data_IF_273499139611
#
_entry.id   IF_273499139611
#
_cell.length_a   1.000
_cell.length_b   1.000
_cell.length_c   1.000
_cell.angle_alpha   90.00
_cell.angle_beta   90.00
_cell.angle_gamma   90.00
#
_symmetry.space_group_name_H-M   'P 1'
#
loop_
_entity.id
_entity.type
_entity.pdbx_description
1 polymer ?
#
# COMPACT_ATOMS: atom_id res chain seq x y z
N UNK A 1 -0.61 4.75 -10.46
CA UNK A 1 0.16 3.87 -8.88
C UNK A 1 2.02 4.06 -9.49
N UNK A 2 2.79 5.04 -9.10
CA UNK A 2 4.50 4.64 -8.82
C UNK A 2 4.80 3.94 -8.27
N UNK A 3 5.75 3.11 -8.49
CA UNK A 3 6.23 1.77 -7.58
C UNK A 3 6.65 2.16 -6.51
N UNK A 4 6.69 0.80 -5.73
CA UNK A 4 6.56 1.06 -4.30
C UNK A 4 8.76 0.97 -4.02
N UNK A 5 8.97 1.43 -3.37
CA UNK A 5 10.39 2.09 -3.27
C UNK A 5 11.18 0.85 -2.31
N UNK A 6 10.23 0.18 -1.21
CA UNK A 6 10.32 -0.95 -0.63
C UNK A 6 10.51 -0.04 0.64
N UNK A 7 9.75 1.03 0.83
CA UNK A 7 9.99 1.74 2.25
C UNK A 7 8.46 2.77 1.97
N UNK A 8 8.10 2.92 3.21
CA UNK A 8 6.84 3.59 3.81
C UNK A 8 7.14 5.08 3.55
N UNK A 9 6.89 5.77 2.87
CA UNK A 9 7.09 7.36 2.87
C UNK A 9 6.89 8.06 3.19
N UNK A 10 5.84 7.82 4.79
CA UNK A 10 5.86 8.63 5.65
C UNK A 10 6.19 8.43 7.20
N UNK A 11 7.03 7.20 7.12
CA UNK A 11 8.00 7.00 8.38
C UNK A 11 8.48 8.37 9.38
N UNK A 12 7.39 7.70 11.01
CA UNK A 12 7.92 8.88 11.43
C UNK A 12 7.04 10.18 11.56
N UNK A 13 6.38 10.06 10.67
CA UNK A 13 4.58 10.94 10.76
C UNK A 13 3.76 10.43 11.44
N UNK A 14 3.36 11.14 12.79
CA UNK A 14 2.04 10.79 13.79
C UNK A 14 0.93 10.66 12.97
N UNK A 15 0.77 11.49 12.18
CA UNK A 15 -0.59 11.61 11.90
C UNK A 15 -0.35 11.14 9.95
N UNK A 16 -0.37 10.45 9.74
CA UNK A 16 0.53 10.16 7.49
C UNK A 16 -1.28 10.16 7.28
N UNK A 17 -1.31 10.75 5.59
CA UNK A 17 -2.33 11.01 4.90
C UNK A 17 -2.10 9.04 4.63
N UNK A 18 -3.73 9.23 4.32
CA UNK A 18 -4.12 7.68 4.03
C UNK A 18 -3.72 7.06 2.35
N UNK A 19 -3.43 5.93 1.91
CA UNK A 19 -3.26 5.65 0.74
C UNK A 19 -3.96 4.44 0.06
N UNK A 20 -3.56 4.71 -1.27
CA UNK A 20 -4.05 3.66 -2.41
C UNK A 20 -2.89 2.58 -2.08
N UNK A 21 -2.71 1.48 -1.96
CA UNK A 21 -1.83 0.46 -2.33
C UNK A 21 -2.20 -0.50 -3.24
N UNK A 22 -1.40 -1.15 -4.15
CA UNK A 22 -1.66 -2.46 -5.16
C UNK A 22 -1.16 -3.61 -4.67
N UNK A 23 -1.54 -4.42 -4.49
CA UNK A 23 -0.81 -5.74 -4.05
C UNK A 23 0.20 -6.36 -5.31
N UNK A 24 1.18 -7.57 -5.17
CA UNK A 24 1.56 -8.53 -6.39
C UNK A 24 0.21 -8.95 -7.19
N UNK A 25 -0.71 -9.90 -6.38
CA UNK A 25 -1.49 -10.27 -6.73
C UNK A 25 -2.38 -9.66 -7.06
N UNK A 26 -2.62 -8.51 -7.48
CA UNK A 26 -3.35 -7.51 -7.91
C UNK A 26 -4.98 -6.43 -7.21
N UNK A 27 -5.05 -7.07 -6.44
CA UNK A 27 -5.59 -6.87 -5.29
C UNK A 27 -5.02 -4.87 -4.72
N UNK A 28 -6.71 -4.20 -4.92
CA UNK A 28 -6.02 -2.62 -4.79
C UNK A 28 -6.66 -2.61 -3.36
N UNK A 29 -6.16 -2.23 -2.12
CA UNK A 29 -6.70 -2.31 -1.24
C UNK A 29 -6.48 -0.03 -1.00
N UNK A 30 -7.72 0.28 -0.56
CA UNK A 30 -7.80 2.28 -0.86
C UNK A 30 -8.00 2.41 0.48
N UNK A 31 -7.82 3.76 0.57
CA UNK A 31 -7.54 4.84 1.79
C UNK A 31 -7.20 3.82 3.12
N UNK A 32 -6.15 3.55 2.83
CA UNK A 32 -5.67 2.74 4.09
C UNK A 32 -4.10 3.36 4.67
N UNK A 33 -4.27 3.03 5.84
CA UNK A 33 -2.76 3.46 6.60
C UNK A 33 -1.79 2.74 6.46
N UNK A 34 -1.23 3.84 5.99
CA UNK A 34 0.25 3.32 5.61
C UNK A 34 1.52 2.81 6.67
N UNK A 35 1.10 2.40 8.14
CA UNK A 35 1.63 2.29 9.17
C UNK A 35 1.49 0.89 9.22
N UNK A 36 -0.16 0.38 8.61
CA UNK A 36 -0.08 -0.85 8.96
C UNK A 36 -0.02 -1.66 8.28
N UNK A 37 0.78 -1.67 7.00
CA UNK A 37 1.25 -1.93 6.02
C UNK A 37 3.04 -2.90 5.69
N UNK A 38 2.82 -3.71 5.24
CA UNK A 38 4.48 -4.29 5.10
C UNK A 38 4.84 -3.43 3.67
N UNK A 39 5.73 -2.17 3.48
CA UNK A 39 6.24 -1.78 2.89
C UNK A 39 7.22 -2.20 2.12
N UNK A 40 8.08 -3.12 2.75
CA UNK A 40 9.06 -4.02 2.32
C UNK A 40 9.00 -5.29 1.94
N UNK A 41 9.41 -5.91 0.90
CA UNK A 41 9.32 -7.59 0.54
C UNK A 41 9.08 -8.52 1.99
N UNK A 42 8.36 -9.80 1.85
CA UNK A 42 8.94 -10.78 2.04
C UNK A 42 10.36 -11.57 2.57
N UNK A 43 11.06 -11.87 3.78
CA UNK A 43 12.14 -12.10 4.04
C UNK A 43 12.34 -13.44 3.16
N UNK A 44 11.66 -13.97 3.09
CA UNK A 44 11.41 -15.45 2.17
C UNK A 44 11.12 -15.08 0.93
N UNK A 45 11.40 -14.25 0.37
CA UNK A 45 11.22 -13.95 -1.42
C UNK A 45 9.93 -13.06 -1.53
N UNK A 46 9.75 -13.00 -2.91
CA UNK A 46 7.98 -11.88 -3.39
C UNK A 46 6.93 -12.81 -2.63
N UNK A 47 6.08 -12.19 -2.32
CA UNK A 47 5.22 -12.60 -1.81
C UNK A 47 3.70 -11.92 -2.36
N UNK A 48 2.51 -12.29 -2.75
CA UNK A 48 1.48 -11.76 -3.21
C UNK A 48 0.66 -10.90 -2.80
N UNK A 49 0.86 -10.57 -1.38
CA UNK A 49 0.46 -9.28 -0.15
C UNK A 49 1.73 -8.67 -0.52
N UNK A 50 2.85 -8.42 -1.27
CA UNK A 50 3.70 -7.63 -1.29
C UNK A 50 3.17 -5.99 -1.78
N UNK A 51 3.24 -5.03 -1.65
CA UNK A 51 2.89 -3.70 -2.33
C UNK A 51 3.84 -4.06 -3.46
N UNK A 52 3.39 -3.54 -4.55
CA UNK A 52 4.03 -3.41 -6.07
C UNK A 52 3.70 -2.14 -6.05
N UNK A 53 2.84 -0.71 -5.79
CA UNK A 53 2.78 0.34 -6.31
C UNK A 53 1.74 0.83 -5.33
N UNK A 54 1.48 2.41 -5.02
CA UNK A 54 1.53 3.38 -4.47
C UNK A 54 0.89 4.22 -4.72
N UNK A 55 -0.04 4.71 -3.81
CA UNK A 55 -0.21 6.47 -4.18
C UNK A 55 -0.83 7.21 -2.91
N UNK A 56 -1.06 8.41 -2.34
CA UNK A 56 -1.73 8.78 -1.59
C UNK A 56 -3.21 8.95 -2.12
N UNK A 57 -4.18 8.45 -1.44
CA UNK A 57 -5.63 8.49 -1.55
C UNK A 57 -6.15 9.74 -1.71
N UNK A 58 -7.02 9.66 -2.54
CA UNK A 58 -7.80 11.25 -3.18
C UNK A 58 -9.47 11.09 -2.95
N UNK A 59 -10.22 11.55 -2.11
CA UNK A 59 -11.20 11.34 -2.00
C UNK A 59 -11.93 10.24 -1.16
N UNK A 60 -12.80 10.05 -0.54
CA UNK A 60 -13.63 9.01 0.35
C UNK A 60 -12.75 8.38 1.28
N UNK A 61 -13.69 8.18 2.03
CA UNK A 61 -13.10 6.82 3.14
C UNK A 61 -12.76 5.47 2.09
N UNK A 62 -12.11 4.37 3.27
CA UNK A 62 -11.57 3.55 2.87
C UNK A 62 -12.98 2.38 1.50
N UNK A 63 -12.13 1.86 0.94
CA UNK A 63 -12.95 1.01 0.01
C UNK A 63 -11.74 -0.22 -0.57
N UNK A 64 -12.17 -1.42 -0.38
CA UNK A 64 -11.70 -2.76 -0.79
C UNK A 64 -12.22 -2.96 -2.15
N UNK A 65 -10.85 -3.14 -3.30
CA UNK A 65 -11.41 -3.88 -4.32
C UNK A 65 -10.92 -5.17 -5.15
N UNK A 66 -11.63 -6.05 -5.49
CA UNK A 66 -11.34 -7.10 -5.86
C UNK A 66 -11.07 -7.28 -7.59
N UNK A 67 -9.85 -7.96 -8.09
CA UNK A 67 -9.72 -8.04 -9.58
C UNK A 67 -10.56 -8.66 -10.31
N UNK A 68 -10.97 -8.31 -11.30
CA UNK A 68 -12.51 -9.16 -11.96
C UNK A 68 -11.42 -10.54 -12.20
#
# INVERSE_FOLDING_TARGET
>A
MPANPGRNPFEGNENPPLVDVRYRCGVVARCVRPEQRRWKQWPTGPHEWDIVSWQPAVGKDYELVWPA
#
